data_IF_833209500721
#
_entry.id   IF_833209500721
#
_cell.length_a   1.000
_cell.length_b   1.000
_cell.length_c   1.000
_cell.angle_alpha   90.00
_cell.angle_beta   90.00
_cell.angle_gamma   90.00
#
_symmetry.space_group_name_H-M   'P 1'
#
loop_
_entity.id
_entity.type
_entity.pdbx_description
1 polymer ?
#
# COMPACT_ATOMS: atom_id res chain seq x y z
N UNK A 1 -13.41 0.58 3.90
CA UNK A 1 -13.43 -0.48 3.83
C UNK A 1 -12.27 -1.04 2.78
N UNK A 2 -11.73 -1.98 3.14
CA UNK A 2 -10.34 -1.96 2.26
C UNK A 2 -10.39 -3.35 1.03
N UNK A 3 -11.56 -3.25 0.54
CA UNK A 3 -11.96 -3.67 -1.08
C UNK A 3 -11.11 -3.18 -1.59
N UNK A 4 -10.42 -1.94 -2.21
CA UNK A 4 -9.72 -1.79 -3.39
C UNK A 4 -8.12 -1.99 -2.84
N UNK A 5 -7.99 -3.17 -1.69
CA UNK A 5 -6.61 -3.80 -2.00
C UNK A 5 -7.03 -5.13 -2.58
N UNK A 6 -7.97 -5.67 -1.79
CA UNK A 6 -8.14 -7.07 -2.90
C UNK A 6 -8.52 -6.33 -4.18
N UNK A 7 -8.79 -5.59 -5.09
CA UNK A 7 -9.52 -4.98 -6.38
C UNK A 7 -7.78 -5.05 -7.07
N UNK A 8 -6.20 -5.03 -6.35
CA UNK A 8 -5.46 -5.53 -6.81
C UNK A 8 -4.46 -6.60 -7.18
N UNK A 9 -5.83 -7.85 -7.42
CA UNK A 9 -5.62 -8.96 -7.30
C UNK A 9 -4.53 -9.55 -6.25
N UNK A 10 -3.26 -10.40 -6.56
CA UNK A 10 -2.38 -11.20 -5.22
C UNK A 10 -1.72 -10.26 -4.89
N UNK A 11 -1.34 -8.77 -5.51
CA UNK A 11 -0.66 -7.98 -5.14
C UNK A 11 -1.00 -7.64 -3.71
N UNK A 12 -2.79 -7.09 -3.87
CA UNK A 12 -3.50 -6.95 -3.12
C UNK A 12 -3.77 -7.87 -1.97
N UNK A 13 -3.73 -8.45 -2.16
CA UNK A 13 -3.91 -9.31 -1.16
C UNK A 13 -2.85 -9.76 0.01
N UNK A 14 -1.48 -9.60 -0.76
CA UNK A 14 -0.22 -9.92 0.09
C UNK A 14 0.21 -8.67 0.64
N UNK A 15 -0.67 -7.46 0.20
CA UNK A 15 0.02 -5.87 0.72
C UNK A 15 -0.95 -5.80 2.00
N UNK A 16 -2.41 -6.09 2.22
CA UNK A 16 -3.09 -6.69 3.03
C UNK A 16 -2.91 -7.86 4.60
N UNK A 17 -2.51 -9.09 4.15
CA UNK A 17 -1.51 -9.60 4.86
C UNK A 17 -0.71 -8.84 5.39
N UNK A 18 0.05 -8.21 5.21
CA UNK A 18 1.78 -7.41 5.17
C UNK A 18 0.74 -6.50 6.43
N UNK A 19 0.00 -5.50 6.06
CA UNK A 19 -0.48 -4.39 7.20
C UNK A 19 -1.14 -5.02 8.26
N UNK A 20 -1.57 -6.40 8.28
CA UNK A 20 -2.42 -6.94 9.24
C UNK A 20 -0.99 -7.97 10.59
N UNK A 21 -0.10 -8.58 9.79
CA UNK A 21 0.96 -8.92 10.26
C UNK A 21 2.12 -8.77 10.32
N UNK A 22 2.65 -7.81 9.62
CA UNK A 22 3.54 -7.52 10.26
C UNK A 22 4.27 -7.07 11.35
N UNK A 23 5.51 -7.04 12.03
CA UNK A 23 5.87 -6.82 12.87
C UNK A 23 6.24 -5.25 13.29
N UNK A 24 5.02 -4.13 12.97
CA UNK A 24 5.40 -3.20 13.11
C UNK A 24 4.45 -2.12 14.82
N UNK A 25 5.40 -1.74 14.78
CA UNK A 25 4.59 -1.22 16.47
C UNK A 25 4.36 0.42 16.09
N UNK A 26 5.01 0.72 15.08
CA UNK A 26 4.66 2.38 14.51
C UNK A 26 4.72 2.46 13.01
N UNK A 27 3.59 3.47 12.67
CA UNK A 27 3.01 3.13 11.22
C UNK A 27 4.50 3.46 10.43
N UNK A 28 5.12 4.11 10.75
CA UNK A 28 6.51 4.39 9.73
C UNK A 28 7.06 2.87 9.66
N UNK A 29 7.20 1.97 10.05
CA UNK A 29 7.98 0.57 10.44
C UNK A 29 6.82 -0.17 9.41
N UNK A 30 5.67 -0.32 10.00
CA UNK A 30 4.98 -0.30 9.04
C UNK A 30 4.27 -0.18 7.07
N UNK A 31 5.22 1.08 6.93
CA UNK A 31 5.24 1.60 5.68
C UNK A 31 6.43 1.01 5.11
N UNK A 32 7.81 0.91 5.71
CA UNK A 32 8.86 0.39 5.87
C UNK A 32 8.93 -1.54 5.09
N UNK A 33 8.27 -1.73 5.96
CA UNK A 33 7.61 -3.34 5.87
C UNK A 33 6.65 -3.35 4.08
N UNK A 34 5.88 -2.46 3.90
CA UNK A 34 4.76 -2.27 2.72
C UNK A 34 5.50 -1.97 1.43
N UNK A 35 6.15 -1.08 1.41
CA UNK A 35 7.01 -0.83 0.83
C UNK A 35 8.06 -2.11 0.40
N UNK A 36 8.60 -2.62 0.98
CA UNK A 36 9.63 -3.53 0.77
C UNK A 36 8.81 -4.66 0.05
N UNK A 37 7.77 -5.22 0.39
CA UNK A 37 6.52 -5.90 -0.19
C UNK A 37 6.10 -5.60 -1.51
N UNK A 38 6.03 -4.05 -1.93
CA UNK A 38 5.92 -3.62 -3.44
C UNK A 38 7.05 -4.00 -4.00
N UNK A 39 8.43 -3.33 -3.60
CA UNK A 39 9.64 -4.02 -3.98
C UNK A 39 10.04 -4.93 -4.46
N UNK A 40 9.23 -5.78 -3.76
CA UNK A 40 9.93 -7.37 -3.96
C UNK A 40 9.49 -7.45 -5.11
N UNK A 41 8.31 -7.07 -5.35
CA UNK A 41 7.12 -7.40 -7.02
C UNK A 41 7.61 -6.12 -8.10
N UNK A 42 8.16 -5.15 -7.72
CA UNK A 42 8.53 -4.17 -8.66
C UNK A 42 9.24 -5.05 -9.96
N UNK A 43 10.32 -5.80 -10.15
CA UNK A 43 11.10 -6.65 -11.03
C UNK A 43 10.47 -7.26 -11.75
N UNK A 44 9.19 -8.06 -11.34
CA UNK A 44 8.26 -8.99 -12.19
C UNK A 44 7.41 -8.13 -12.66
N UNK A 45 6.97 -6.61 -12.37
CA UNK A 45 5.91 -6.04 -12.89
C UNK A 45 6.02 -5.91 -14.17
N UNK A 46 4.91 -5.59 -15.41
CA UNK A 46 5.33 -5.04 -16.63
C UNK A 46 5.35 -3.49 -16.42
N UNK A 47 6.18 -3.16 -16.98
CA UNK A 47 6.58 -1.65 -17.25
C UNK A 47 5.93 -0.50 -16.79
N UNK A 48 3.91 -0.87 -17.04
CA UNK A 48 2.82 0.28 -16.74
C UNK A 48 2.52 -0.52 -15.49
N UNK A 49 2.49 -1.47 -14.97
CA UNK A 49 2.68 -1.82 -13.71
C UNK A 49 3.85 -1.18 -12.82
N UNK A 50 5.00 -1.16 -13.04
CA UNK A 50 6.19 -1.36 -12.35
C UNK A 50 5.81 0.64 -11.95
N UNK A 51 5.63 1.36 -12.74
CA UNK A 51 5.53 2.76 -12.29
C UNK A 51 4.38 3.10 -11.53
N UNK A 52 3.04 2.15 -11.83
CA UNK A 52 1.87 2.43 -10.74
C UNK A 52 2.25 2.09 -9.11
N UNK A 53 3.03 0.98 -9.46
CA UNK A 53 3.63 0.11 -8.11
C UNK A 53 4.73 1.00 -7.23
N UNK A 54 5.35 1.68 -8.23
CA UNK A 54 6.61 2.63 -7.74
C UNK A 54 5.65 3.92 -6.72
N UNK A 55 5.42 4.30 -7.82
CA UNK A 55 4.01 5.77 -7.30
C UNK A 55 3.41 5.07 -5.72
N UNK A 56 2.94 4.25 -5.78
CA UNK A 56 1.99 3.87 -4.69
C UNK A 56 3.15 3.58 -3.58
N UNK A 57 3.80 2.38 -3.50
CA UNK A 57 5.14 2.94 -2.25
C UNK A 57 5.66 4.43 -1.88
N UNK A 58 5.82 5.27 -3.08
CA UNK A 58 6.13 6.43 -2.30
C UNK A 58 5.13 7.52 -1.74
N UNK A 59 3.67 6.68 -2.12
CA UNK A 59 2.39 7.40 -1.78
C UNK A 59 2.16 7.26 -0.02
N UNK A 60 2.12 5.63 -0.02
CA UNK A 60 1.82 4.83 1.18
C UNK A 60 2.90 5.18 2.07
N UNK A 61 4.50 5.08 1.58
CA UNK A 61 5.30 5.68 2.68
C UNK A 61 5.19 7.25 3.27
N UNK A 62 5.06 8.36 2.46
CA UNK A 62 4.92 9.15 3.33
C UNK A 62 3.38 9.46 3.91
N UNK A 63 2.22 9.09 3.43
CA UNK A 63 0.83 8.87 4.37
C UNK A 63 0.85 8.33 5.41
N UNK A 64 1.71 7.32 5.56
CA UNK A 64 2.02 6.65 6.83
C UNK A 64 3.41 6.98 7.46
N UNK A 65 4.29 7.62 7.30
CA UNK A 65 5.28 8.65 7.89
C UNK A 65 4.24 9.72 8.49
N UNK A 66 3.47 10.57 7.85
CA UNK A 66 3.06 11.63 8.56
C UNK A 66 1.86 11.24 9.84
N UNK A 67 1.68 9.89 9.95
CA UNK A 67 0.39 9.39 10.80
C UNK A 67 1.36 9.89 11.95
N UNK A 68 2.90 9.32 12.42
CA UNK A 68 3.72 8.93 13.88
C UNK A 68 2.92 8.65 14.45
N UNK A 69 2.07 7.71 14.55
CA UNK A 69 0.99 6.55 15.50
C UNK A 69 1.21 5.20 15.49
N UNK A 70 1.01 4.89 16.90
CA UNK A 70 1.44 3.64 17.37
C UNK A 70 -0.06 2.94 16.76
N UNK A 71 0.62 1.86 15.62
CA UNK A 71 -0.54 1.30 14.42
C UNK A 71 -0.73 -0.12 15.27
N UNK A 72 0.19 -0.84 16.08
CA UNK A 72 -0.15 -1.92 16.77
C UNK A 72 -1.30 -2.19 17.41
N UNK A 73 -2.94 -1.87 17.14
CA UNK A 73 -3.39 -2.32 17.17
C UNK A 73 -4.85 -2.47 16.71
N UNK A 74 -5.66 -3.23 16.91
CA UNK A 74 -6.79 -3.74 15.83
C UNK A 74 -7.18 -2.67 15.04
N UNK A 75 -7.80 -1.72 15.96
CA UNK A 75 -7.91 -0.21 14.87
C UNK A 75 -6.81 0.32 14.31
N UNK A 76 -5.38 0.71 14.60
CA UNK A 76 -4.14 0.91 14.18
C UNK A 76 -3.96 0.35 12.84
N UNK A 77 -3.89 -0.99 12.87
CA UNK A 77 -3.89 -2.19 11.43
C UNK A 77 -5.19 -1.73 10.53
N UNK A 78 -6.38 -1.22 11.26
CA UNK A 78 -7.51 -1.00 10.42
C UNK A 78 -7.72 0.01 9.74
N UNK A 79 -7.07 1.06 10.55
CA UNK A 79 -6.85 2.92 9.60
C UNK A 79 -5.88 2.65 8.35
N UNK A 80 -4.84 1.92 8.92
CA UNK A 80 -3.75 1.64 8.01
C UNK A 80 -3.86 1.05 6.47
N UNK A 81 -5.07 -0.11 6.40
CA UNK A 81 -5.40 -0.69 5.99
C UNK A 81 -6.66 0.48 4.85
N UNK A 82 -7.44 1.42 5.82
CA UNK A 82 -8.22 2.36 5.39
C UNK A 82 -7.50 3.25 4.13
N UNK A 83 -6.38 3.98 4.98
CA UNK A 83 -5.11 4.57 4.22
C UNK A 83 -4.80 4.38 2.59
N UNK A 84 -3.84 3.09 2.54
CA UNK A 84 -3.55 2.20 1.60
C UNK A 84 -4.25 2.08 0.55
N UNK A 85 -6.14 1.29 0.95
CA UNK A 85 -6.71 1.28 0.26
C UNK A 85 -7.27 2.32 -0.41
N UNK A 86 -7.52 3.53 0.29
CA UNK A 86 -7.55 4.81 -0.44
C UNK A 86 -7.04 4.90 -1.51
N UNK A 87 -5.29 5.45 -1.12
CA UNK A 87 -4.35 5.52 -2.05
C UNK A 87 -4.38 4.78 -3.21
N UNK A 88 -4.93 3.39 -3.50
CA UNK A 88 -4.89 2.06 -4.60
C UNK A 88 -6.34 2.67 -4.89
N UNK A 89 -7.25 3.15 -4.59
CA UNK A 89 -8.03 3.73 -5.50
C UNK A 89 -7.69 5.00 -6.13
N UNK A 90 -7.07 6.01 -5.69
CA UNK A 90 -6.82 7.11 -6.36
C UNK A 90 -6.01 7.20 -7.21
N UNK A 91 -4.79 6.04 -7.48
CA UNK A 91 -3.88 5.69 -8.51
C UNK A 91 -4.25 5.27 -9.55
N UNK A 92 -5.43 4.18 -8.92
CA UNK A 92 -6.12 3.53 -10.23
C UNK A 92 -6.79 4.71 -11.02
N UNK A 93 -7.39 5.51 -10.37
CA UNK A 93 -8.14 6.75 -11.18
C UNK A 93 -7.08 7.45 -12.30
N UNK A 94 -5.88 7.50 -11.56
CA UNK A 94 -4.95 8.13 -12.71
C UNK A 94 -4.09 6.91 -13.99
N UNK A 95 -4.64 5.95 -13.40
CA UNK A 95 -4.07 4.83 -14.26
C UNK A 95 -4.66 4.82 -15.82
N UNK A 96 -6.18 5.74 -15.71
CA UNK A 96 -6.89 5.96 -16.89
C UNK A 96 -6.32 6.87 -17.52
N UNK A 97 -5.58 8.34 -17.25
CA UNK A 97 -4.59 9.11 -17.66
C UNK A 97 -3.41 9.06 -18.50
N UNK A 98 -3.33 7.67 -18.45
CA UNK A 98 -2.04 7.04 -18.65
C UNK A 98 -2.30 5.66 -20.24
N UNK A 99 -4.13 6.32 -21.03
CA UNK A 99 -4.33 5.23 -21.63
C UNK A 99 -4.42 6.13 -23.20
N UNK A 100 -3.44 7.22 -23.16
CA UNK A 100 -3.35 8.03 -24.64
C UNK A 100 -1.59 7.19 -25.44
#
# INVERSE_FOLDING_TARGET
MPTQLLALGVIGVRLYERILTSPAQYSNELADHIVDEINYYLPMAPLKEETLLFHLACEIHLALEECDEKINTIAGRHEAAVIVSGLIAQTKRFSHLYHD
#
